data_IF_145223311358
#
_entry.id   IF_145223311358
#
_cell.length_a   1.000
_cell.length_b   1.000
_cell.length_c   1.000
_cell.angle_alpha   90.00
_cell.angle_beta   90.00
_cell.angle_gamma   90.00
#
_symmetry.space_group_name_H-M   'P 1'
#
loop_
_entity.id
_entity.type
_entity.pdbx_description
1 polymer ?
#
# COMPACT_ATOMS: atom_id res chain seq x y z
N UNK A 1 -10.65 16.05 -15.04
CA UNK A 1 -10.90 16.15 -13.47
C UNK A 1 -9.92 15.52 -12.88
N UNK A 2 -9.40 16.46 -11.72
CA UNK A 2 -8.15 15.58 -11.05
C UNK A 2 -9.20 15.81 -9.64
N UNK A 3 -8.49 14.98 -9.08
CA UNK A 3 -8.95 14.91 -7.41
C UNK A 3 -8.28 15.83 -6.56
N UNK A 4 -8.63 16.43 -5.65
CA UNK A 4 -8.36 17.06 -4.59
C UNK A 4 -7.11 16.47 -3.53
N UNK A 5 -6.96 15.62 -3.62
CA UNK A 5 -6.18 14.34 -2.49
C UNK A 5 -5.82 13.30 -3.06
N UNK A 6 -6.59 12.33 -3.32
CA UNK A 6 -5.99 11.07 -3.69
C UNK A 6 -7.13 10.56 -5.17
N UNK A 7 -6.96 9.81 -5.65
CA UNK A 7 -8.19 9.10 -6.44
C UNK A 7 -7.39 7.42 -6.30
N UNK A 8 -9.13 6.50 -5.64
CA UNK A 8 -8.54 5.41 -5.95
C UNK A 8 -9.58 5.12 -7.38
N UNK A 9 -9.12 4.01 -8.18
CA UNK A 9 -9.59 3.84 -9.71
C UNK A 9 -10.41 4.87 -9.86
N UNK A 10 -9.78 5.96 -10.16
CA UNK A 10 -10.81 6.92 -10.72
C UNK A 10 -11.53 7.53 -10.12
N UNK A 11 -12.00 7.10 -8.42
CA UNK A 11 -12.60 7.92 -7.68
C UNK A 11 -11.83 8.55 -6.34
N UNK A 12 -12.16 10.23 -6.41
CA UNK A 12 -11.74 10.99 -5.65
C UNK A 12 -11.87 10.30 -4.02
N UNK A 13 -10.83 10.15 -3.13
CA UNK A 13 -10.46 9.99 -2.10
C UNK A 13 -10.16 10.91 -0.78
N UNK A 14 -10.96 10.84 0.35
CA UNK A 14 -9.29 11.74 1.33
C UNK A 14 -8.82 11.89 1.76
N UNK A 15 -8.33 10.24 1.67
CA UNK A 15 -6.60 9.23 2.28
C UNK A 15 -7.31 7.81 1.26
N UNK A 16 -6.18 7.06 1.11
CA UNK A 16 -5.44 5.80 0.61
C UNK A 16 -5.60 5.04 1.95
N UNK A 17 -5.77 3.87 1.89
CA UNK A 17 -5.20 2.96 3.50
C UNK A 17 -4.34 2.55 3.78
N UNK A 18 -3.43 3.50 3.78
CA UNK A 18 -2.15 3.51 4.32
C UNK A 18 -1.66 2.70 5.86
N UNK A 19 -2.27 3.36 7.06
CA UNK A 19 -2.51 2.70 7.77
C UNK A 19 -3.42 1.61 8.69
N UNK A 20 -4.68 2.04 8.14
CA UNK A 20 -5.93 1.37 8.31
C UNK A 20 -6.99 1.27 6.95
N UNK A 21 -7.64 -0.11 6.91
CA UNK A 21 -8.01 -0.65 5.93
C UNK A 21 -7.45 -1.67 5.48
N UNK A 22 -8.56 -2.51 4.79
CA UNK A 22 -7.88 -3.83 4.08
C UNK A 22 -8.42 -3.92 2.32
N UNK A 23 -8.20 -3.86 1.40
CA UNK A 23 -6.19 -3.92 1.57
C UNK A 23 -5.46 -2.88 1.80
N UNK A 24 -4.34 -3.18 2.40
CA UNK A 24 -3.52 -1.73 2.83
C UNK A 24 -2.79 -1.21 1.17
N UNK A 25 -2.82 -0.06 1.35
CA UNK A 25 -2.33 0.46 -0.43
C UNK A 25 -1.44 2.05 0.63
N UNK A 26 -0.92 2.08 -0.82
CA UNK A 26 0.02 3.23 -0.56
C UNK A 26 -0.04 4.46 -2.12
N UNK A 27 0.23 5.51 -1.92
CA UNK A 27 -0.02 6.31 -3.26
C UNK A 27 0.75 6.78 -3.86
N UNK A 28 0.76 6.65 -5.06
CA UNK A 28 1.82 6.79 -5.81
C UNK A 28 1.32 8.45 -7.15
N UNK A 29 1.63 9.06 -7.17
CA UNK A 29 1.54 10.43 -7.99
C UNK A 29 0.29 10.97 -7.39
N UNK A 30 -0.89 10.59 -6.23
CA UNK A 30 -1.70 10.90 -6.20
C UNK A 30 -2.58 9.87 -5.95
N UNK A 31 -2.74 8.76 -6.68
CA UNK A 31 -3.22 7.47 -7.21
C UNK A 31 -3.13 6.49 -5.70
N UNK A 32 -4.36 6.02 -5.40
CA UNK A 32 -3.74 4.75 -4.38
C UNK A 32 -3.98 3.51 -5.06
N UNK A 33 -2.79 2.73 -4.32
CA UNK A 33 -2.79 1.69 -5.23
C UNK A 33 -2.53 0.92 -4.41
N UNK A 34 -2.32 -0.32 -4.16
CA UNK A 34 -2.88 -1.86 -3.09
C UNK A 34 -1.25 -2.13 -3.21
N UNK A 35 -1.14 -2.42 -1.93
CA UNK A 35 -0.05 -3.10 -1.50
C UNK A 35 0.16 -4.69 -2.02
N UNK A 36 1.13 -5.39 -2.50
CA UNK A 36 1.48 -6.96 -2.63
C UNK A 36 0.60 -7.69 -1.37
N UNK A 37 0.06 -8.85 -1.58
CA UNK A 37 -0.30 -9.38 -0.69
C UNK A 37 0.52 -9.81 0.50
N UNK A 38 1.43 -10.29 -0.02
CA UNK A 38 3.01 -10.37 0.71
C UNK A 38 3.40 -9.70 2.05
N UNK A 39 2.64 -8.48 1.58
CA UNK A 39 3.03 -7.36 2.46
C UNK A 39 2.37 -7.74 4.42
N UNK A 40 2.90 -7.35 5.23
CA UNK A 40 2.69 -7.79 6.45
C UNK A 40 2.08 -6.79 7.36
N UNK A 41 0.81 -6.57 7.19
CA UNK A 41 0.05 -5.62 8.15
C UNK A 41 0.32 -5.23 9.06
N UNK A 42 1.16 -4.03 9.43
CA UNK A 42 1.55 -2.89 10.39
C UNK A 42 0.42 -2.57 11.29
N UNK A 43 0.65 -2.99 12.61
CA UNK A 43 -0.36 -2.49 13.51
C UNK A 43 0.41 -0.85 13.80
N UNK A 44 -0.63 -0.43 14.42
CA UNK A 44 0.13 1.26 14.97
C UNK A 44 0.82 2.17 14.64
N UNK A 45 -0.08 2.29 13.32
CA UNK A 45 0.10 3.31 11.92
C UNK A 45 1.06 3.56 11.55
N UNK A 46 2.37 2.23 11.23
CA UNK A 46 2.94 2.20 10.10
C UNK A 46 2.63 2.43 8.56
N UNK A 47 3.16 2.85 7.42
CA UNK A 47 2.85 2.03 5.76
C UNK A 47 3.24 0.76 5.77
N UNK A 48 2.39 0.10 5.27
CA UNK A 48 2.47 -1.26 5.31
C UNK A 48 3.92 -1.27 3.70
N UNK A 49 3.44 -0.67 2.69
CA UNK A 49 4.53 -0.68 1.40
C UNK A 49 4.60 1.17 1.04
N UNK A 50 6.10 0.57 -0.07
CA UNK A 50 5.93 1.99 -0.89
C UNK A 50 6.24 1.57 -2.38
N UNK A 51 5.46 0.44 -2.33
CA UNK A 51 5.23 0.15 -3.61
C UNK A 51 4.26 -1.36 -3.80
N UNK A 52 3.90 -1.66 -5.44
CA UNK A 52 3.47 -2.54 -5.35
C UNK A 52 3.74 -3.78 -5.88
N UNK A 53 4.84 -4.17 -5.45
CA UNK A 53 5.99 -4.99 -5.79
C UNK A 53 6.11 -5.71 -4.42
N UNK A 54 6.32 -6.77 -4.23
CA UNK A 54 6.52 -8.01 -2.85
C UNK A 54 8.09 -7.60 -2.53
N UNK A 55 8.88 -6.52 -3.33
CA UNK A 55 9.88 -6.66 -2.77
C UNK A 55 10.30 -4.60 -2.05
N UNK A 56 8.58 -4.36 -2.43
CA UNK A 56 8.16 -3.03 -1.64
C UNK A 56 7.95 -2.66 -0.18
N UNK A 57 7.42 -3.85 0.13
CA UNK A 57 7.05 -3.91 1.60
C UNK A 57 7.48 -3.89 2.39
N UNK A 58 7.46 -3.31 3.58
CA UNK A 58 8.29 -2.96 4.82
C UNK A 58 8.61 -3.72 5.46
N UNK A 59 7.70 -4.76 5.43
CA UNK A 59 8.03 -6.72 6.39
C UNK A 59 7.01 -7.52 5.58
N UNK A 60 7.81 -8.75 5.23
CA UNK A 60 6.82 -9.40 4.57
C UNK A 60 5.91 -10.15 5.82
N UNK A 61 4.54 -10.80 4.84
CA UNK A 61 3.93 -11.27 6.35
C UNK A 61 4.30 -12.49 6.73
N UNK A 62 4.58 -13.27 5.45
CA UNK A 62 4.92 -14.78 5.35
C UNK A 62 7.08 -14.91 5.63
N UNK A 63 7.22 -15.16 4.19
CA UNK A 63 8.49 -15.92 3.88
C UNK A 63 9.77 -14.46 3.43
N UNK A 64 10.97 -14.50 3.22
CA UNK A 64 11.79 -13.23 2.21
C UNK A 64 12.44 -14.40 1.39
N UNK A 65 12.24 -14.11 0.05
CA UNK A 65 13.54 -15.10 -0.67
C UNK A 65 14.25 -13.86 -1.54
N UNK A 66 15.33 -13.46 -1.22
CA UNK A 66 16.14 -12.49 -1.47
C UNK A 66 15.41 -11.21 -0.99
N UNK A 67 15.01 -10.17 -2.02
CA UNK A 67 14.51 -8.96 -1.83
C UNK A 67 12.95 -8.78 -2.02
N UNK A 68 11.98 -9.91 -2.59
CA UNK A 68 10.55 -10.30 -2.77
C UNK A 68 10.16 -11.09 -1.24
N UNK A 69 8.93 -10.81 -1.05
CA UNK A 69 8.11 -11.45 -0.23
C UNK A 69 7.21 -12.27 -0.86
N UNK A 70 7.68 -13.80 0.07
CA UNK A 70 6.99 -14.64 -0.83
C UNK A 70 5.87 -16.13 0.23
#
# INVERSE_FOLDING_TARGET
LSCRFYSRRGVCVPTCRFTEGDPREFSQGGECTECHPECERIDGGGATCNGSGADTCTRCAHYRDGPHCV
#
